data_IF_806941964563
#
_entry.id   IF_806941964563
#
_cell.length_a   1.000
_cell.length_b   1.000
_cell.length_c   1.000
_cell.angle_alpha   90.00
_cell.angle_beta   90.00
_cell.angle_gamma   90.00
#
_symmetry.space_group_name_H-M   'P 1'
#
loop_
_entity.id
_entity.type
_entity.pdbx_description
1 polymer ?
#
# COMPACT_ATOMS: atom_id res chain seq x y z
N UNK A 1 -15.82 -16.22 4.24
CA UNK A 1 -15.93 -15.13 3.30
C UNK A 1 -16.35 -14.03 4.17
N UNK A 2 -15.68 -12.81 3.74
CA UNK A 2 -16.33 -11.26 4.33
C UNK A 2 -16.76 -10.49 3.04
N UNK A 3 -16.77 -9.67 3.27
CA UNK A 3 -17.76 -8.70 2.44
C UNK A 3 -16.37 -7.67 1.68
N UNK A 4 -16.09 -7.69 -0.24
CA UNK A 4 -15.07 -6.73 -0.13
C UNK A 4 -15.83 -6.00 -1.23
N UNK A 5 -15.11 -4.88 -1.37
CA UNK A 5 -16.02 -3.63 -2.20
C UNK A 5 -14.60 -3.49 -3.22
N UNK A 6 -14.75 -2.58 -4.47
CA UNK A 6 -13.33 -2.72 -5.19
C UNK A 6 -13.85 -0.60 -5.99
N UNK A 7 -12.87 0.35 -5.27
CA UNK A 7 -13.39 1.74 -5.14
C UNK A 7 -13.30 1.97 -7.13
N UNK A 8 -12.28 1.01 -7.71
CA UNK A 8 -12.39 0.86 -9.02
C UNK A 8 -13.98 0.66 -9.67
N UNK A 9 -14.66 -0.23 -9.42
CA UNK A 9 -15.45 -0.75 -9.86
C UNK A 9 -16.89 0.66 -9.44
N UNK A 10 -16.59 1.13 -8.60
CA UNK A 10 -17.81 2.20 -8.04
C UNK A 10 -18.12 3.37 -8.51
N UNK A 11 -16.58 3.67 -9.23
CA UNK A 11 -16.35 5.10 -9.12
C UNK A 11 -17.31 5.52 -10.44
N UNK A 12 -17.32 7.11 -10.29
CA UNK A 12 -18.22 8.05 -10.89
C UNK A 12 -19.67 7.31 -10.72
N UNK A 13 -19.93 6.27 -10.06
CA UNK A 13 -21.49 5.97 -9.85
C UNK A 13 -22.22 6.25 -8.09
N UNK A 14 -23.20 6.04 -7.95
CA UNK A 14 -23.62 5.81 -6.62
C UNK A 14 -22.78 5.05 -5.25
N UNK A 15 -22.59 4.34 -6.20
CA UNK A 15 -21.70 2.96 -5.35
C UNK A 15 -20.76 3.64 -4.38
N UNK A 16 -20.17 4.44 -5.00
CA UNK A 16 -18.84 5.30 -3.83
C UNK A 16 -19.20 5.80 -3.03
N UNK A 17 -19.95 6.20 -2.41
CA UNK A 17 -20.78 6.29 -1.40
C UNK A 17 -20.44 5.07 -0.10
N UNK A 18 -20.30 3.81 -0.76
CA UNK A 18 -20.17 2.87 0.01
C UNK A 18 -18.51 2.53 0.46
N UNK A 19 -17.47 3.61 -0.38
CA UNK A 19 -16.35 2.89 -0.45
C UNK A 19 -15.95 3.15 1.04
N UNK A 20 -15.89 4.01 1.60
CA UNK A 20 -15.23 4.13 3.01
C UNK A 20 -15.94 3.81 4.18
N UNK A 21 -17.46 3.62 4.08
CA UNK A 21 -17.99 2.54 4.87
C UNK A 21 -17.66 0.98 5.00
N UNK A 22 -17.69 0.89 3.57
CA UNK A 22 -16.68 -0.61 3.45
C UNK A 22 -15.61 -1.17 4.24
N UNK A 23 -14.80 -0.15 4.77
CA UNK A 23 -13.69 -0.85 5.37
C UNK A 23 -14.17 -1.29 7.08
N UNK A 24 -15.00 -0.16 7.70
CA UNK A 24 -15.51 -0.74 9.00
C UNK A 24 -16.31 -2.15 8.78
N UNK A 25 -17.41 -2.37 8.08
CA UNK A 25 -18.05 -3.28 8.11
C UNK A 25 -17.11 -4.54 7.28
N UNK A 26 -15.63 -4.42 6.91
CA UNK A 26 -14.93 -5.33 6.36
C UNK A 26 -14.23 -5.83 7.86
N UNK A 27 -13.78 -4.58 8.64
CA UNK A 27 -13.26 -5.22 10.12
C UNK A 27 -14.45 -6.02 11.12
N UNK A 28 -15.50 -5.64 11.28
CA UNK A 28 -16.53 -5.69 11.93
C UNK A 28 -17.27 -7.53 11.59
N UNK A 29 -17.11 -7.64 10.18
CA UNK A 29 -17.13 -9.04 9.65
C UNK A 29 -15.99 -10.20 10.05
N UNK A 30 -14.85 -9.67 9.73
CA UNK A 30 -14.05 -10.23 10.30
C UNK A 30 -13.79 -10.56 11.99
N UNK A 31 -13.84 -9.70 12.39
CA UNK A 31 -14.32 -9.57 14.35
C UNK A 31 -14.95 -10.66 14.89
N UNK A 32 -16.17 -10.29 13.67
CA UNK A 32 -17.46 -11.01 14.80
C UNK A 32 -17.44 -12.73 14.06
N UNK A 33 -16.72 -12.94 12.93
CA UNK A 33 -16.83 -13.93 12.26
C UNK A 33 -15.95 -15.36 13.03
N UNK A 34 -14.48 -14.12 13.42
CA UNK A 34 -13.19 -15.16 13.67
C UNK A 34 -13.55 -15.21 15.54
N UNK A 35 -14.20 -14.28 16.39
CA UNK A 35 -14.51 -13.69 17.38
C UNK A 35 -15.60 -14.83 17.90
N UNK A 36 -16.78 -15.33 17.10
CA UNK A 36 -17.41 -16.09 17.33
C UNK A 36 -16.90 -17.34 17.08
N UNK A 37 -16.22 -18.09 16.08
CA UNK A 37 -15.82 -19.22 16.02
C UNK A 37 -14.61 -19.80 16.60
N UNK A 38 -14.19 -19.04 17.48
CA UNK A 38 -12.74 -19.03 17.78
C UNK A 38 -11.44 -19.32 17.34
N UNK A 39 -11.21 -18.87 16.39
CA UNK A 39 -10.61 -19.27 15.53
C UNK A 39 -8.63 -18.73 16.43
N UNK A 40 -7.93 -19.49 16.18
CA UNK A 40 -6.70 -18.92 16.91
C UNK A 40 -5.44 -18.23 16.32
N UNK A 41 -5.81 -17.96 14.89
CA UNK A 41 -5.13 -17.74 13.92
C UNK A 41 -5.74 -17.15 12.43
N UNK A 42 -5.29 -16.39 12.11
CA UNK A 42 -5.86 -15.93 10.57
C UNK A 42 -5.22 -15.32 9.67
N UNK A 43 -5.68 -15.37 8.45
CA UNK A 43 -4.97 -15.06 7.30
C UNK A 43 -6.06 -14.71 6.46
N UNK A 44 -5.44 -12.85 6.48
CA UNK A 44 -6.66 -12.29 5.65
C UNK A 44 -5.87 -11.97 4.19
N UNK A 45 -6.75 -12.01 2.98
CA UNK A 45 -6.38 -11.57 1.79
C UNK A 45 -7.02 -10.16 1.27
N UNK A 46 -6.60 -9.71 0.90
CA UNK A 46 -7.04 -8.27 0.14
C UNK A 46 -6.31 -7.62 -0.81
N UNK A 47 -7.26 -6.59 -1.70
CA UNK A 47 -6.69 -6.11 -2.55
C UNK A 47 -7.12 -4.58 -2.71
N UNK A 48 -7.57 -3.70 -2.14
CA UNK A 48 -8.18 -2.70 -2.53
C UNK A 48 -8.19 -1.59 -1.57
N UNK A 49 -8.89 -0.55 -2.12
CA UNK A 49 -8.47 0.61 -1.13
C UNK A 49 -8.69 0.45 0.37
N UNK A 50 -9.82 0.07 0.43
CA UNK A 50 -10.73 0.00 1.61
C UNK A 50 -10.67 -1.43 2.29
N UNK A 51 -10.66 -2.29 1.39
CA UNK A 51 -10.70 -3.74 2.30
C UNK A 51 -9.45 -4.07 2.94
N UNK A 52 -8.19 -3.57 2.26
CA UNK A 52 -6.88 -3.58 3.13
C UNK A 52 -6.48 -3.20 4.48
N UNK A 53 -6.88 -2.23 4.71
CA UNK A 53 -6.98 -1.57 6.09
C UNK A 53 -8.41 -1.96 6.95
N UNK A 54 -9.31 -2.33 6.07
CA UNK A 54 -10.82 -3.00 6.92
C UNK A 54 -10.17 -4.22 7.40
N UNK A 55 -9.26 -4.99 6.54
CA UNK A 55 -8.85 -6.59 7.45
C UNK A 55 -7.70 -6.22 8.37
N UNK A 56 -6.55 -5.69 8.37
CA UNK A 56 -5.83 -4.91 9.68
C UNK A 56 -6.42 -4.46 10.55
N UNK A 57 -7.42 -3.61 10.29
CA UNK A 57 -8.43 -3.11 11.43
C UNK A 57 -8.96 -4.46 12.20
N UNK A 58 -9.67 -5.14 11.71
CA UNK A 58 -9.99 -6.35 12.16
C UNK A 58 -9.08 -7.43 12.40
N UNK A 59 -8.19 -7.64 12.20
CA UNK A 59 -6.83 -8.13 12.83
C UNK A 59 -6.48 -7.32 14.22
N UNK A 60 -6.14 -6.23 14.21
CA UNK A 60 -5.65 -5.26 15.15
C UNK A 60 -6.99 -5.40 16.46
N UNK A 61 -7.63 -5.49 16.19
CA UNK A 61 -8.84 -5.62 17.20
C UNK A 61 -9.22 -7.03 17.99
N UNK A 62 -9.10 -8.27 16.94
CA UNK A 62 -8.84 -9.90 17.56
C UNK A 62 -7.55 -10.09 18.16
N UNK A 63 -6.43 -9.43 17.55
CA UNK A 63 -5.54 -9.65 18.07
C UNK A 63 -4.76 -11.18 18.79
N UNK A 64 -4.77 -12.02 17.74
CA UNK A 64 -4.52 -13.55 17.54
C UNK A 64 -3.67 -12.97 16.66
N UNK A 65 -2.89 -14.31 16.45
CA UNK A 65 -1.55 -14.70 15.21
C UNK A 65 -1.80 -14.04 14.05
N UNK A 66 -1.49 -13.67 13.29
CA UNK A 66 -2.03 -13.13 11.42
C UNK A 66 -1.09 -12.39 10.60
N UNK A 67 -1.43 -13.18 10.04
CA UNK A 67 -0.88 -12.55 8.16
C UNK A 67 -1.78 -11.79 7.48
N UNK A 68 -1.41 -10.91 6.33
CA UNK A 68 -2.10 -10.15 5.62
C UNK A 68 -1.20 -10.60 4.20
N UNK A 69 -2.04 -11.08 3.65
CA UNK A 69 -1.88 -10.97 1.97
C UNK A 69 -2.32 -10.23 1.02
N UNK A 70 -1.24 -9.32 0.26
CA UNK A 70 -1.83 -8.49 -0.79
C UNK A 70 -2.41 -9.47 -2.10
N UNK A 71 -3.43 -9.11 -2.65
CA UNK A 71 -4.24 -9.91 -3.61
C UNK A 71 -3.11 -9.93 -4.90
N UNK A 72 -2.01 -8.77 -4.96
CA UNK A 72 -1.40 -8.39 -5.77
C UNK A 72 -1.85 -7.50 -6.95
N UNK A 73 -1.21 -6.47 -7.48
CA UNK A 73 -1.71 -5.73 -8.98
C UNK A 73 -2.13 -6.32 -10.09
N UNK A 74 -2.56 -5.91 -10.91
CA UNK A 74 -2.93 -6.01 -12.25
C UNK A 74 -1.81 -5.98 -13.24
N UNK A 75 -1.61 -6.84 -14.09
CA UNK A 75 -0.42 -6.41 -14.87
C UNK A 75 -0.45 -5.21 -16.20
N UNK A 76 0.18 -4.03 -16.38
CA UNK A 76 -0.74 -3.59 -17.43
C UNK A 76 -0.73 -4.20 -18.69
N UNK A 77 -1.36 -3.03 -19.68
CA UNK A 77 -1.92 -3.90 -21.20
C UNK A 77 -0.66 -4.02 -21.99
N UNK A 78 -0.46 -4.68 -22.92
CA UNK A 78 0.91 -5.17 -23.87
C UNK A 78 1.16 -3.27 -24.64
N UNK A 79 0.24 -2.18 -24.54
CA UNK A 79 0.24 -0.77 -24.94
C UNK A 79 0.69 -0.21 -23.95
N UNK A 80 1.23 -0.78 -22.39
CA UNK A 80 1.11 -0.09 -21.36
C UNK A 80 0.33 1.16 -21.11
N UNK A 81 -0.96 0.91 -21.26
CA UNK A 81 -2.76 1.03 -20.74
C UNK A 81 -2.78 0.57 -19.41
N UNK A 82 -3.64 1.54 -18.61
CA UNK A 82 -4.28 0.94 -17.05
C UNK A 82 -5.49 1.79 -17.33
N UNK A 83 -6.67 1.27 -15.45
CA UNK A 83 -7.44 2.04 -15.27
C UNK A 83 -7.04 3.88 -15.30
N UNK A 84 -6.58 4.80 -15.09
CA UNK A 84 -5.99 6.00 -15.24
C UNK A 84 -5.86 6.44 -16.93
N UNK A 85 -5.34 5.95 -17.97
CA UNK A 85 -5.67 5.89 -18.48
C UNK A 85 -6.79 5.74 -19.86
N UNK A 86 -7.60 4.94 -19.18
CA UNK A 86 -9.09 4.86 -19.62
C UNK A 86 -10.01 6.59 -19.15
N UNK A 87 -9.27 6.65 -17.95
CA UNK A 87 -9.86 8.16 -17.32
C UNK A 87 -9.53 9.15 -18.25
N UNK A 88 -8.41 8.85 -18.66
CA UNK A 88 -7.56 10.38 -19.16
C UNK A 88 -8.34 10.14 -20.92
N UNK A 89 -8.21 9.48 -21.71
CA UNK A 89 -8.89 9.13 -22.71
C UNK A 89 -10.09 9.63 -22.55
N UNK A 90 -11.23 8.99 -21.79
CA UNK A 90 -12.54 9.16 -21.34
C UNK A 90 -13.05 10.89 -20.91
N UNK A 91 -11.93 11.92 -20.60
CA UNK A 91 -11.70 13.01 -20.48
C UNK A 91 -11.35 13.58 -22.15
N UNK A 92 -10.50 13.07 -23.22
CA UNK A 92 -10.00 13.56 -24.19
C UNK A 92 -11.08 13.84 -25.11
N UNK A 93 -12.02 12.56 -25.11
CA UNK A 93 -13.05 11.96 -25.65
C UNK A 93 -14.49 13.03 -25.55
N UNK A 94 -14.48 13.44 -24.04
CA UNK A 94 -15.69 14.35 -24.10
C UNK A 94 -15.12 15.65 -24.43
N UNK A 95 -14.16 16.13 -24.10
CA UNK A 95 -13.53 17.68 -25.06
C UNK A 95 -13.93 17.41 -26.61
N UNK A 96 -13.78 16.12 -27.57
CA UNK A 96 -14.20 16.26 -28.78
C UNK A 96 -12.52 16.13 -29.05
N UNK A 97 -11.66 15.49 -28.28
CA UNK A 97 -9.67 15.45 -28.94
C UNK A 97 -9.67 14.00 -29.39
N UNK A 98 -10.18 13.13 -28.99
CA UNK A 98 -10.02 11.98 -29.60
C UNK A 98 -11.65 10.92 -29.88
N UNK A 99 -11.39 10.11 -30.90
CA UNK A 99 -12.78 9.26 -31.62
C UNK A 99 -13.47 8.13 -30.62
N UNK A 100 -14.74 8.22 -30.89
CA UNK A 100 -14.73 6.85 -29.59
C UNK A 100 -14.36 5.18 -30.05
N UNK A 101 -14.18 5.32 -31.17
CA UNK A 101 -13.02 4.41 -31.41
C UNK A 101 -11.72 3.96 -31.28
N UNK A 102 -11.04 4.66 -30.94
CA UNK A 102 -9.90 4.79 -29.95
C UNK A 102 -10.01 4.53 -28.33
N UNK A 103 -10.90 5.00 -27.98
CA UNK A 103 -11.22 5.29 -26.54
C UNK A 103 -12.10 3.77 -26.27
N UNK A 104 -12.95 3.12 -26.81
CA UNK A 104 -13.39 1.82 -27.49
C UNK A 104 -12.31 0.76 -27.35
N UNK A 105 -11.26 1.31 -27.86
CA UNK A 105 -10.17 0.31 -28.12
C UNK A 105 -8.80 0.38 -26.31
N UNK A 106 -8.92 1.73 -26.26
CA UNK A 106 -7.90 1.31 -24.72
C UNK A 106 -9.17 0.71 -23.60
N UNK A 107 -10.18 0.82 -23.58
CA UNK A 107 -11.62 0.47 -22.68
C UNK A 107 -11.00 -1.40 -22.97
N UNK A 108 -10.72 -1.33 -24.05
CA UNK A 108 -10.63 -3.17 -24.17
C UNK A 108 -9.61 -3.52 -23.90
N UNK A 109 -8.67 -2.95 -23.89
CA UNK A 109 -6.91 -3.40 -23.81
C UNK A 109 -6.64 -3.43 -22.17
N UNK A 110 -7.10 -2.40 -21.08
CA UNK A 110 -6.51 -1.08 -20.02
C UNK A 110 -6.54 -2.02 -19.10
N UNK A 111 -7.58 -2.89 -18.97
CA UNK A 111 -8.28 -3.91 -17.73
C UNK A 111 -7.98 -5.22 -18.33
N UNK A 112 -7.04 -5.94 -18.02
CA UNK A 112 -7.39 -7.40 -19.03
C UNK A 112 -6.68 -8.66 -17.48
N UNK A 113 -7.51 -9.15 -16.52
CA UNK A 113 -7.21 -9.89 -15.70
C UNK A 113 -7.40 -9.47 -14.43
N UNK A 114 -7.15 -10.73 -12.90
CA UNK A 114 -7.11 -9.39 -11.85
C UNK A 114 -6.09 -8.96 -11.11
N UNK A 115 -6.56 -8.54 -10.33
CA UNK A 115 -5.57 -7.65 -9.75
C UNK A 115 -6.12 -6.51 -8.99
N UNK A 116 -5.09 -5.71 -8.10
CA UNK A 116 -5.34 -4.33 -7.53
C UNK A 116 -4.86 -3.11 -8.69
N UNK A 117 -5.50 -1.37 -8.73
CA UNK A 117 -4.84 -0.86 -10.04
C UNK A 117 -3.32 -1.20 -9.85
N UNK A 118 -2.85 -1.14 -11.39
CA UNK A 118 -1.35 -1.33 -11.62
C UNK A 118 -0.39 0.01 -11.10
N UNK A 119 -0.75 1.07 -10.71
CA UNK A 119 0.42 2.32 -10.33
C UNK A 119 -0.04 2.31 -8.40
N UNK A 120 0.75 3.13 -8.05
CA UNK A 120 1.28 3.58 -6.29
C UNK A 120 -0.32 4.57 -6.61
N UNK A 121 -1.50 3.86 -6.27
CA UNK A 121 -2.47 4.62 -6.00
C UNK A 121 -2.83 4.11 -4.13
N UNK A 122 -3.76 3.80 -3.82
CA UNK A 122 -3.79 3.77 -2.57
C UNK A 122 -4.06 2.11 -2.68
N UNK A 123 -4.50 1.27 -3.65
CA UNK A 123 -4.09 -0.21 -3.26
C UNK A 123 -2.69 -0.25 -3.02
N UNK A 124 -1.59 0.03 -3.34
CA UNK A 124 -0.42 -0.40 -3.93
C UNK A 124 0.41 0.92 -2.42
N UNK A 125 -0.15 1.53 -2.49
CA UNK A 125 0.32 2.28 -1.42
C UNK A 125 0.24 1.55 -0.09
N UNK A 126 -1.22 0.85 0.24
CA UNK A 126 -1.36 0.26 1.49
C UNK A 126 -0.73 -0.64 1.47
N UNK A 127 -0.55 -1.90 0.74
CA UNK A 127 -0.04 -3.16 0.34
C UNK A 127 0.99 -2.55 0.91
N UNK A 128 1.98 -1.78 0.62
CA UNK A 128 3.49 -1.21 0.76
C UNK A 128 3.75 -1.13 2.23
N UNK A 129 2.73 -0.47 2.77
CA UNK A 129 2.51 0.64 4.41
C UNK A 129 2.35 -1.30 5.04
N UNK A 130 1.53 -1.82 4.78
CA UNK A 130 1.27 -3.30 5.41
C UNK A 130 3.09 -3.95 5.61
N UNK A 131 3.00 -4.05 4.54
CA UNK A 131 4.72 -5.04 4.16
C UNK A 131 5.98 -4.50 5.06
N UNK A 132 5.61 -2.97 5.23
CA UNK A 132 6.72 -2.68 5.65
C UNK A 132 6.56 -1.74 7.44
N UNK A 133 5.09 -2.59 7.77
CA UNK A 133 4.48 -1.88 8.87
C UNK A 133 5.00 -3.44 9.58
N UNK A 134 5.22 -4.72 8.77
CA UNK A 134 5.55 -5.89 9.31
C UNK A 134 4.28 -7.03 9.46
N UNK A 135 3.02 -6.50 9.06
CA UNK A 135 1.99 -7.40 8.88
C UNK A 135 1.90 -8.32 7.32
N UNK A 136 2.66 -8.26 6.46
CA UNK A 136 2.66 -8.89 5.55
C UNK A 136 4.17 -9.84 4.96
N UNK A 137 4.28 -10.84 4.33
CA UNK A 137 5.82 -11.31 3.79
C UNK A 137 6.50 -10.51 3.43
N UNK A 138 8.26 -10.26 3.40
CA UNK A 138 8.97 -9.46 2.74
C UNK A 138 8.38 -9.75 0.51
N UNK A 139 8.73 -8.71 0.21
CA UNK A 139 8.18 -9.16 -1.36
C UNK A 139 6.51 -9.25 -1.69
N UNK A 140 5.59 -9.30 -0.54
CA UNK A 140 4.07 -9.94 -0.89
C UNK A 140 3.61 -8.38 -1.57
N UNK A 141 3.43 -7.03 -0.82
CA UNK A 141 3.34 -5.87 -1.66
C UNK A 141 3.57 -5.29 -3.15
N UNK A 142 4.38 -6.24 -3.47
CA UNK A 142 4.62 -6.03 -5.05
C UNK A 142 4.58 -6.81 -6.13
N UNK A 143 4.39 -7.78 -6.31
CA UNK A 143 3.78 -9.05 -6.80
C UNK A 143 2.79 -8.60 -7.34
N UNK A 144 2.50 -8.90 -9.03
CA UNK A 144 1.87 -9.12 -9.80
C UNK A 144 0.32 -10.57 -9.14
N UNK A 145 -0.45 -9.83 -9.44
CA UNK A 145 -2.18 -11.30 -8.75
C UNK A 145 -1.61 -12.44 -9.67
N UNK A 146 -1.30 -12.75 -10.96
CA UNK A 146 -1.36 -14.28 -11.18
C UNK A 146 0.19 -14.55 -11.25
N UNK A 147 1.15 -14.19 -10.74
CA UNK A 147 2.84 -14.46 -10.82
C UNK A 147 3.06 -15.28 -9.68
N UNK A 148 3.93 -16.67 -10.53
CA UNK A 148 4.00 -17.96 -9.39
C UNK A 148 4.75 -17.44 -8.03
N UNK A 149 5.64 -16.07 -7.60
CA UNK A 149 5.53 -15.39 -6.65
C UNK A 149 4.38 -14.85 -5.75
N UNK A 150 3.54 -14.97 -6.65
CA UNK A 150 2.03 -15.02 -5.69
C UNK A 150 1.67 -16.28 -5.05
N UNK A 151 1.59 -17.59 -5.61
CA UNK A 151 0.74 -18.63 -5.23
C UNK A 151 1.80 -18.96 -4.23
N UNK A 152 3.65 -18.35 -4.36
CA UNK A 152 4.21 -19.31 -3.87
C UNK A 152 4.12 -18.04 -1.87
N UNK A 153 3.87 -16.92 -2.56
CA UNK A 153 3.59 -16.41 -0.88
C UNK A 153 2.53 -16.65 -0.63
N UNK A 154 0.95 -17.08 -1.43
CA UNK A 154 0.50 -17.88 -0.24
C UNK A 154 0.80 -18.71 0.56
N UNK A 155 1.10 -19.68 0.02
CA UNK A 155 1.94 -21.16 0.29
C UNK A 155 2.77 -20.46 1.59
N UNK A 156 3.90 -19.73 1.35
CA UNK A 156 4.78 -19.78 2.60
C UNK A 156 3.82 -18.50 3.49
N UNK A 157 3.00 -17.82 3.74
CA UNK A 157 1.74 -17.12 4.49
C UNK A 157 1.79 -18.42 5.38
N UNK A 158 0.76 -19.19 4.80
CA UNK A 158 0.26 -20.79 5.31
C UNK A 158 1.34 -21.38 6.55
N UNK A 159 2.61 -21.06 5.91
CA UNK A 159 3.58 -22.07 7.02
C UNK A 159 4.12 -20.71 8.47
N UNK A 160 3.59 -19.50 7.96
CA UNK A 160 4.41 -18.75 8.44
C UNK A 160 3.53 -18.01 9.92
N UNK A 161 1.97 -18.63 9.47
CA UNK A 161 1.11 -18.66 10.12
C UNK A 161 0.83 -19.66 11.80
N UNK A 162 1.50 -20.27 11.27
CA UNK A 162 2.37 -21.67 12.47
C UNK A 162 3.24 -21.23 13.39
N UNK A 163 4.38 -20.95 12.43
CA UNK A 163 4.97 -20.16 13.75
C UNK A 163 4.95 -19.02 14.09
N UNK A 164 3.84 -18.46 14.18
CA UNK A 164 3.30 -17.21 14.91
C UNK A 164 2.33 -17.48 15.76
N UNK A 165 1.71 -18.83 15.60
CA UNK A 165 0.83 -19.62 16.95
C UNK A 165 1.71 -20.07 17.87
N UNK A 166 2.58 -20.59 17.19
CA UNK A 166 3.84 -21.88 18.27
C UNK A 166 4.56 -20.42 19.07
N UNK A 167 4.75 -19.44 18.41
CA UNK A 167 5.55 -18.32 19.42
C UNK A 167 4.42 -17.10 19.88
N UNK A 168 3.65 -17.16 19.68
CA UNK A 168 2.46 -16.46 20.54
C UNK A 168 2.58 -14.95 19.90
N UNK A 169 3.08 -14.34 18.94
CA UNK A 169 3.22 -13.57 18.45
C UNK A 169 2.16 -13.14 17.34
N UNK A 170 1.69 -11.77 17.78
CA UNK A 170 0.21 -10.96 17.94
C UNK A 170 0.51 -10.06 17.16
N UNK A 171 -0.79 -9.25 16.33
CA UNK A 171 -0.50 -8.17 15.49
C UNK A 171 -0.12 -6.83 17.12
N UNK A 172 -0.39 -7.02 18.26
CA UNK A 172 0.12 -5.90 19.23
C UNK A 172 1.66 -5.93 19.33
N UNK A 173 2.52 -7.61 18.65
CA UNK A 173 3.58 -7.44 19.15
C UNK A 173 4.09 -7.22 17.94
N UNK A 174 3.88 -6.73 16.88
CA UNK A 174 4.58 -6.15 15.61
C UNK A 174 3.88 -4.62 15.00
N UNK A 175 2.62 -4.23 15.51
CA UNK A 175 2.03 -2.95 14.92
C UNK A 175 2.31 -2.07 16.27
N UNK A 176 3.65 -2.12 16.45
CA UNK A 176 4.45 -0.95 17.44
C UNK A 176 3.95 0.64 16.07
N UNK A 177 4.66 1.86 17.33
CA UNK A 177 4.56 3.38 17.16
C UNK A 177 6.00 2.98 15.75
N UNK A 178 6.94 2.38 16.19
CA UNK A 178 7.86 2.62 15.39
C UNK A 178 7.65 1.90 14.21
N UNK A 179 7.15 0.58 14.01
CA UNK A 179 6.00 -0.42 12.79
C UNK A 179 5.41 1.05 12.16
N UNK A 180 4.44 1.58 12.53
CA UNK A 180 3.73 2.53 11.68
C UNK A 180 4.66 4.04 11.61
N UNK A 181 5.92 3.84 11.82
CA UNK A 181 6.91 5.32 11.52
C UNK A 181 7.53 4.55 10.31
N UNK A 182 7.74 3.32 10.60
CA UNK A 182 8.31 2.70 9.28
C UNK A 182 7.29 2.62 7.67
N UNK A 183 6.07 2.48 8.45
CA UNK A 183 5.48 2.36 7.21
C UNK A 183 4.75 3.73 5.80
N UNK A 184 4.79 4.63 7.30
CA UNK A 184 4.70 6.32 7.00
C UNK A 184 6.21 6.47 6.03
N UNK A 185 7.20 6.43 6.50
CA UNK A 185 8.65 6.52 5.53
C UNK A 185 8.34 5.70 4.21
N UNK A 186 8.36 4.47 4.47
CA UNK A 186 8.01 3.79 3.07
C UNK A 186 6.72 4.52 2.13
N UNK A 187 5.74 4.64 2.87
CA UNK A 187 4.68 5.62 1.83
C UNK A 187 5.16 6.64 1.46
N UNK A 188 5.41 7.46 2.02
CA UNK A 188 6.53 8.47 1.51
C UNK A 188 7.18 8.63 0.21
N UNK A 189 8.67 7.79 0.74
CA UNK A 189 9.28 7.53 -0.58
C UNK A 189 8.63 6.85 -1.52
N UNK A 190 7.88 5.89 -1.64
CA UNK A 190 7.14 5.63 -2.57
C UNK A 190 6.05 6.54 -3.66
N UNK A 191 6.17 7.97 -3.09
CA UNK A 191 5.02 9.13 -3.46
C UNK A 191 3.78 8.03 -3.55
N UNK A 192 3.19 7.69 -2.16
CA UNK A 192 1.89 7.26 -1.91
C UNK A 192 0.66 8.01 -1.84
N UNK A 193 -0.45 7.61 -2.00
CA UNK A 193 -1.58 8.45 -1.79
C UNK A 193 -2.21 8.79 -0.26
N UNK A 194 -2.89 10.09 -0.30
CA UNK A 194 -3.35 10.34 0.73
C UNK A 194 -4.04 10.18 1.70
N UNK A 195 -4.75 8.72 1.31
CA UNK A 195 -5.79 7.72 1.92
C UNK A 195 -4.85 7.02 3.07
N UNK A 196 -3.07 7.15 3.21
CA UNK A 196 -2.92 6.22 3.30
C UNK A 196 -2.67 6.71 5.20
N UNK A 197 -2.79 8.41 5.10
CA UNK A 197 -2.96 9.24 6.23
C UNK A 197 -3.87 8.62 6.92
N UNK A 198 -4.95 8.62 6.45
CA UNK A 198 -6.26 8.18 7.07
C UNK A 198 -6.48 6.43 7.48
N UNK A 199 -5.76 6.13 6.77
CA UNK A 199 -6.17 4.53 7.00
C UNK A 199 -4.71 4.00 8.36
N UNK A 200 -3.76 4.65 7.91
CA UNK A 200 -2.90 4.10 9.20
C UNK A 200 -3.15 4.75 10.70
N UNK A 201 -4.07 5.86 9.99
CA UNK A 201 -4.58 6.28 11.77
C UNK A 201 -5.61 5.32 12.22
N UNK A 202 -6.86 4.94 11.41
CA UNK A 202 -7.52 4.14 11.88
C UNK A 202 -7.01 3.02 12.70
N UNK A 203 -5.94 2.27 11.83
CA UNK A 203 -5.14 1.21 11.50
C UNK A 203 -4.47 0.85 13.42
N UNK A 204 -4.17 2.52 13.45
CA UNK A 204 -2.97 2.84 14.92
C UNK A 204 -3.86 2.97 15.98
N UNK A 205 -5.40 3.50 15.64
CA UNK A 205 -6.27 3.72 16.93
C UNK A 205 -6.84 1.93 16.95
N UNK A 206 -7.16 1.15 15.95
CA UNK A 206 -7.74 -0.43 16.19
C UNK A 206 -6.88 -1.15 17.21
N UNK A 207 -5.34 -0.78 17.45
CA UNK A 207 -4.70 -1.72 18.22
C UNK A 207 -4.64 -0.87 19.66
N UNK A 208 -4.76 0.20 19.49
CA UNK A 208 -4.15 1.54 20.82
C UNK A 208 -3.04 2.37 20.85
N UNK A 209 -1.96 1.82 19.52
CA UNK A 209 -1.29 3.16 19.15
C UNK A 209 -1.39 4.48 18.63
N UNK A 210 -0.51 5.21 19.24
CA UNK A 210 -0.86 6.69 19.18
C UNK A 210 -0.02 7.19 18.23
N UNK A 211 -0.96 7.94 16.98
CA UNK A 211 -0.50 7.89 15.96
C UNK A 211 -1.01 9.28 15.45
N UNK A 212 -1.18 10.75 14.98
CA UNK A 212 -1.43 11.63 14.89
C UNK A 212 -0.94 12.03 13.57
N UNK A 213 -1.42 13.49 12.76
CA UNK A 213 -1.41 13.72 11.95
C UNK A 213 0.41 14.66 11.75
N UNK A 214 0.46 15.10 13.21
CA UNK A 214 1.88 15.96 13.17
C UNK A 214 3.41 14.36 13.14
N UNK A 215 2.98 13.32 13.37
CA UNK A 215 3.81 12.07 13.07
C UNK A 215 4.44 12.28 11.56
N UNK A 216 3.10 12.35 10.46
CA UNK A 216 3.61 12.36 9.28
C UNK A 216 4.31 13.70 8.85
N UNK A 217 4.17 14.89 9.49
CA UNK A 217 4.69 16.18 9.23
C UNK A 217 6.28 15.78 9.60
N UNK A 218 6.24 15.72 11.23
CA UNK A 218 7.80 14.88 11.39
C UNK A 218 8.38 14.23 10.31
N UNK A 219 8.43 12.90 10.33
CA UNK A 219 8.63 12.05 9.93
C UNK A 219 9.31 12.81 8.17
N UNK A 220 8.02 13.10 7.62
CA UNK A 220 8.05 13.78 6.24
C UNK A 220 8.90 15.08 5.78
N UNK A 221 9.33 15.72 6.62
CA UNK A 221 10.79 16.60 7.22
C UNK A 221 12.15 15.89 6.62
N UNK A 222 12.15 14.77 6.77
CA UNK A 222 13.47 14.06 6.80
C UNK A 222 13.27 12.28 5.32
N UNK A 223 12.01 12.33 5.11
CA UNK A 223 12.06 11.62 3.93
C UNK A 223 11.67 11.89 2.52
N UNK A 224 12.80 11.44 1.70
CA UNK A 224 12.81 11.49 0.29
C UNK A 224 11.49 11.21 -0.79
N UNK A 225 11.13 11.74 -1.47
CA UNK A 225 9.97 10.64 -2.44
C UNK A 225 11.15 10.27 -3.65
N UNK A 226 11.24 9.01 -3.49
CA UNK A 226 11.99 7.96 -4.15
C UNK A 226 11.83 7.92 -5.64
N UNK A 227 10.70 7.08 -5.95
CA UNK A 227 9.76 6.43 -6.64
C UNK A 227 9.58 6.80 -7.47
N UNK A 228 9.61 6.89 -9.31
CA UNK A 228 9.19 7.25 -9.90
C UNK A 228 7.57 6.48 -10.71
N UNK A 229 7.02 6.23 -10.06
CA UNK A 229 5.77 5.54 -10.21
C UNK A 229 4.16 6.25 -10.40
N UNK A 230 3.80 6.00 -11.49
CA UNK A 230 2.33 6.06 -11.74
C UNK A 230 1.17 6.46 -10.46
N UNK A 231 0.38 7.54 -10.42
CA UNK A 231 0.19 8.63 -10.93
C UNK A 231 0.87 9.63 -11.57
N UNK A 232 2.05 10.33 -10.58
CA UNK A 232 2.87 11.10 -10.85
C UNK A 232 3.92 11.14 -11.60
N UNK A 233 4.38 9.75 -11.56
CA UNK A 233 5.77 9.35 -12.48
C UNK A 233 5.38 8.57 -14.02
N UNK A 234 6.04 7.45 -14.04
CA UNK A 234 5.97 6.94 -15.28
C UNK A 234 6.10 5.63 -14.89
N UNK A 235 5.87 4.79 -14.31
CA UNK A 235 6.53 3.42 -13.94
C UNK A 235 4.77 2.72 -13.33
N UNK A 236 4.83 1.19 -13.38
CA UNK A 236 4.24 0.70 -12.83
C UNK A 236 4.65 0.18 -12.04
N UNK A 237 3.90 -0.88 -11.07
CA UNK A 237 3.86 -1.75 -9.98
C UNK A 237 4.53 -2.71 -10.42
N UNK A 238 4.07 -3.43 -11.59
CA UNK A 238 4.79 -4.45 -11.80
C UNK A 238 6.22 -4.26 -12.39
N UNK A 239 6.72 -3.23 -12.50
CA UNK A 239 8.06 -3.11 -13.50
C UNK A 239 9.12 -3.12 -12.02
N UNK A 240 8.38 -1.93 -11.24
CA UNK A 240 8.93 -2.46 -10.08
C UNK A 240 9.35 -3.50 -8.95
N UNK A 241 8.33 -4.48 -9.50
CA UNK A 241 8.04 -6.05 -8.93
C UNK A 241 9.66 -6.43 -9.69
N UNK A 242 9.94 -6.53 -11.16
CA UNK A 242 10.77 -7.05 -11.82
C UNK A 242 12.03 -6.50 -11.57
N UNK A 243 12.43 -5.62 -10.94
CA UNK A 243 13.42 -5.22 -10.32
C UNK A 243 13.76 -5.02 -8.34
N UNK A 244 12.91 -6.23 -7.81
CA UNK A 244 13.23 -6.53 -6.62
C UNK A 244 11.79 -6.19 -5.29
N UNK A 245 10.82 -4.67 -6.09
CA UNK A 245 9.76 -4.75 -5.03
C UNK A 245 10.45 -3.77 -4.57
N UNK A 246 9.63 -3.43 -3.29
CA UNK A 246 10.14 -2.23 -2.12
C UNK A 246 11.30 -2.89 -1.50
N UNK A 247 11.15 -3.89 -1.62
CA UNK A 247 12.84 -4.60 -0.15
C UNK A 247 14.09 -3.68 -0.24
N UNK A 248 14.33 -3.95 -1.72
CA UNK A 248 16.05 -2.74 -2.10
C UNK A 248 15.59 -1.14 -0.95
N UNK A 249 14.65 -0.79 -1.40
CA UNK A 249 14.21 0.64 -0.80
C UNK A 249 13.91 0.52 0.41
N UNK A 250 13.08 -0.34 1.06
CA UNK A 250 13.55 -0.53 2.85
C UNK A 250 15.12 -0.87 3.23
N UNK A 251 15.53 -1.86 2.43
CA UNK A 251 17.02 -1.81 2.67
C UNK A 251 18.10 -0.22 2.83
N UNK A 252 17.96 0.38 1.62
CA UNK A 252 17.96 1.59 1.47
C UNK A 252 18.03 2.83 2.85
N UNK A 253 16.39 2.79 2.80
CA UNK A 253 16.15 3.67 3.77
C UNK A 253 16.75 3.23 5.55
N UNK A 254 16.46 1.95 5.67
CA UNK A 254 16.97 1.10 6.71
C UNK A 254 18.93 1.56 7.13
N UNK A 255 19.75 1.83 5.88
CA UNK A 255 21.16 1.67 6.25
C UNK A 255 21.09 3.56 6.17
N UNK A 256 20.50 3.86 5.94
CA UNK A 256 19.96 5.50 5.83
C UNK A 256 19.52 5.91 7.71
N UNK A 257 19.34 5.06 8.66
CA UNK A 257 18.40 5.54 9.52
C UNK A 257 17.37 5.94 9.85
N UNK A 258 16.68 5.41 8.27
CA UNK A 258 15.06 5.95 8.53
C UNK A 258 13.98 5.05 8.58
N UNK A 259 14.72 4.13 8.84
CA UNK A 259 13.94 2.67 9.80
C UNK A 259 14.43 2.34 10.66
N UNK A 260 13.41 1.82 11.76
CA UNK A 260 13.41 0.96 13.11
C UNK A 260 13.31 -0.39 12.59
N UNK A 261 14.90 -1.13 12.68
CA UNK A 261 15.61 -1.93 12.22
C UNK A 261 14.72 -3.14 13.27
N UNK A 262 14.68 -3.06 14.33
CA UNK A 262 14.40 -3.62 15.64
C UNK A 262 12.83 -4.45 15.11
N UNK A 263 12.31 -3.64 14.74
CA UNK A 263 10.66 -3.92 15.07
C UNK A 263 10.06 -5.26 14.31
N UNK A 264 9.75 -6.39 15.17
CA UNK A 264 8.90 -7.69 14.74
C UNK A 264 8.59 -7.77 13.92
N UNK A 265 8.16 -8.75 13.17
CA UNK A 265 7.62 -9.10 11.88
C UNK A 265 6.51 -10.03 12.14
N UNK A 266 5.86 -10.85 11.31
CA UNK A 266 4.94 -11.63 10.38
C UNK A 266 6.25 -12.68 10.36
N UNK A 267 7.04 -12.55 10.17
CA UNK A 267 8.58 -13.61 9.68
C UNK A 267 8.52 -14.55 11.25
N UNK A 268 8.53 -13.81 11.99
CA UNK A 268 8.59 -13.72 13.24
C UNK A 268 10.63 -13.76 13.50
N UNK A 269 10.87 -12.50 13.02
CA UNK A 269 12.28 -11.47 12.92
C UNK A 269 12.09 -10.38 12.52
N UNK A 270 12.95 -9.40 12.94
CA UNK A 270 12.96 -8.13 12.68
C UNK A 270 13.32 -7.56 11.16
N UNK A 271 12.94 -6.32 10.91
CA UNK A 271 13.02 -5.70 10.07
C UNK A 271 14.29 -6.08 9.56
N UNK A 272 15.63 -5.56 10.35
CA UNK A 272 16.36 -5.88 9.71
C UNK A 272 17.61 -7.10 9.78
N UNK A 273 16.93 -7.65 10.15
CA UNK A 273 17.22 -9.05 9.82
C UNK A 273 16.37 -10.08 8.71
N UNK A 274 14.92 -9.38 8.05
CA UNK A 274 14.90 -9.82 7.06
C UNK A 274 15.23 -8.75 5.86
N UNK A 275 15.43 -7.90 5.92
CA UNK A 275 16.51 -6.88 4.88
C UNK A 275 18.34 -7.44 4.88
N UNK A 276 18.84 -8.63 5.83
CA UNK A 276 20.04 -8.35 5.95
C UNK A 276 20.60 -8.68 4.77
N UNK A 277 20.01 -9.78 3.53
CA UNK A 277 20.50 -10.39 2.54
C UNK A 277 19.76 -9.49 1.22
N UNK A 278 19.31 -8.26 1.40
CA UNK A 278 18.35 -7.81 -0.03
C UNK A 278 19.34 -7.64 -1.05
N UNK A 279 19.49 -7.16 -1.94
CA UNK A 279 20.32 -6.62 -2.67
C UNK A 279 20.09 -5.33 -3.39
N UNK A 280 21.18 -4.42 -3.38
CA UNK A 280 20.55 -3.35 -3.68
C UNK A 280 20.13 -3.26 -5.40
N UNK A 281 19.46 -2.32 -5.89
CA UNK A 281 18.89 -2.27 -6.87
C UNK A 281 19.56 -1.96 -8.07
N UNK A 282 19.40 -3.06 -9.08
CA UNK A 282 20.26 -2.26 -9.93
C UNK A 282 20.96 -1.33 -10.79
N UNK A 283 22.16 -0.69 -11.26
CA UNK A 283 22.12 0.42 -11.15
C UNK A 283 21.70 1.00 -12.68
N UNK A 284 21.25 0.07 -13.46
CA UNK A 284 20.55 0.70 -14.55
C UNK A 284 19.13 1.05 -14.57
N UNK A 285 18.60 0.63 -13.76
CA UNK A 285 16.80 1.07 -12.89
C UNK A 285 17.16 2.66 -13.32
N UNK A 286 15.37 3.34 -13.22
CA UNK A 286 15.40 4.21 -13.37
C UNK A 286 13.96 4.67 -12.64
N UNK A 287 13.65 3.39 -11.99
CA UNK A 287 12.12 3.62 -11.24
C UNK A 287 12.34 3.96 -9.69
N UNK A 288 13.03 3.83 -9.12
CA UNK A 288 13.71 4.22 -7.83
C UNK A 288 15.17 5.06 -8.23
N UNK A 289 15.24 6.17 -7.98
CA UNK A 289 16.05 7.01 -7.71
C UNK A 289 17.11 7.02 -6.51
N UNK A 290 18.39 7.47 -6.43
CA UNK A 290 19.42 7.22 -5.43
C UNK A 290 18.85 8.15 -4.50
N UNK A 291 19.20 7.72 -3.27
CA UNK A 291 18.89 8.88 -2.56
C UNK A 291 19.46 10.04 -2.04
N UNK A 292 20.45 10.17 -2.66
CA UNK A 292 21.19 11.55 -2.63
C UNK A 292 20.90 12.51 -4.05
N UNK A 293 19.94 11.53 -4.89
CA UNK A 293 18.98 12.39 -5.54
C UNK A 293 17.40 11.97 -6.12
N UNK A 294 16.88 12.17 -5.12
CA UNK A 294 15.86 12.04 -5.47
C UNK A 294 14.79 12.49 -6.20
N UNK A 295 13.31 12.79 -6.31
CA UNK A 295 12.43 13.29 -7.12
C UNK A 295 12.34 13.94 -6.07
N UNK A 296 12.37 14.08 -5.02
CA UNK A 296 11.66 15.14 -3.91
C UNK A 296 12.62 15.00 -2.60
N UNK A 297 13.25 15.84 -2.23
CA UNK A 297 13.72 15.59 -0.74
C UNK A 297 13.22 15.46 0.26
N UNK A 298 11.86 16.02 0.18
CA UNK A 298 11.13 15.96 1.78
C UNK A 298 9.97 15.46 0.82
N UNK A 299 8.81 15.16 1.80
CA UNK A 299 7.74 14.69 2.02
C UNK A 299 6.74 15.08 0.71
N UNK A 300 6.11 14.38 0.04
CA UNK A 300 4.87 14.72 -1.01
C UNK A 300 3.45 15.04 -0.21
N UNK A 301 3.57 14.36 0.65
CA UNK A 301 1.98 15.01 1.65
C UNK A 301 2.05 15.67 2.34
N UNK A 302 1.56 17.03 2.47
CA UNK A 302 1.84 17.81 3.49
C UNK A 302 0.04 18.02 4.13
N UNK A 303 0.13 18.10 5.49
CA UNK A 303 -0.80 18.14 6.92
C UNK A 303 -0.64 19.82 6.83
N UNK A 304 -1.91 20.54 6.66
CA UNK A 304 -2.04 21.91 6.78
C UNK A 304 -3.25 21.74 7.49
N UNK A 305 -3.47 23.11 8.20
CA UNK A 305 -4.24 23.73 9.47
C UNK A 305 -4.47 25.12 8.80
N UNK A 306 -5.74 25.27 9.38
CA UNK A 306 -6.51 26.37 9.31
C UNK A 306 -7.75 26.38 9.73
N UNK A 307 -8.53 27.65 9.39
CA UNK A 307 -9.98 28.12 9.48
C UNK A 307 -10.52 26.90 9.01
N UNK A 308 -10.58 26.56 7.72
CA UNK A 308 -11.54 25.46 6.79
C UNK A 308 -11.25 24.31 7.42
N UNK A 309 -9.87 23.97 8.28
CA UNK A 309 -9.98 22.41 8.59
C UNK A 309 -8.65 22.69 9.81
N UNK A 310 -9.62 22.90 10.96
CA UNK A 310 -8.62 23.26 12.23
C UNK A 310 -8.19 22.31 13.11
N UNK A 311 -8.97 20.82 12.61
CA UNK A 311 -8.51 19.75 12.78
C UNK A 311 -7.04 18.85 11.96
N UNK A 312 -7.48 19.48 10.79
CA UNK A 312 -5.87 19.54 9.81
C UNK A 312 -6.39 18.74 8.36
N UNK A 313 -6.25 19.21 7.35
CA UNK A 313 -6.47 18.46 6.03
C UNK A 313 -5.03 18.15 5.37
N UNK A 314 -4.86 16.72 4.26
CA UNK A 314 -3.82 16.35 3.74
C UNK A 314 -3.99 17.05 2.19
N UNK A 315 -2.94 17.49 2.04
CA UNK A 315 -2.52 17.61 0.39
C UNK A 315 -1.23 16.87 -0.27
N UNK A 316 -1.39 16.46 -0.80
CA UNK A 316 -0.72 15.78 -1.76
C UNK A 316 0.19 16.55 -2.87
N UNK A 317 1.50 16.88 -2.55
CA UNK A 317 1.99 18.23 -3.68
C UNK A 317 3.27 16.79 -4.29
N UNK A 318 2.53 16.64 -5.81
CA UNK A 318 3.62 16.06 -6.16
C UNK A 318 4.18 16.63 -7.45
N UNK A 319 5.50 16.27 -7.97
CA UNK A 319 6.23 16.89 -8.62
C UNK A 319 5.83 17.67 -10.19
N UNK A 320 4.42 18.04 -10.40
CA UNK A 320 3.94 18.88 -11.44
C UNK A 320 3.61 20.69 -10.57
N UNK A 321 4.61 21.20 -9.96
CA UNK A 321 4.96 22.03 -9.51
C UNK A 321 4.78 23.08 -10.58
N UNK A 322 3.95 23.47 -11.30
CA UNK A 322 3.82 24.94 -12.14
C UNK A 322 4.66 25.28 -13.40
N UNK A 323 4.57 24.60 -14.08
CA UNK A 323 4.74 25.39 -15.51
C UNK A 323 3.16 26.03 -16.00
N UNK A 324 2.92 27.13 -15.47
CA UNK A 324 1.49 27.87 -16.07
C UNK A 324 2.03 28.08 -17.16
#
# INVERSE_FOLDING_TARGET
NTITVSDGISMGTQGMKYSLVSREVIADSIETVVGCLGYDGVIAIGGCDKNMPGCIIGLARLNRPSIFIYGGSIKPSSENTDYVTVCEKTGEFSKGELEESDLIHVEKISVKGPGSCGGMYTANTMASAIEALGMSLPGSSSQDATSEDKQKDCIDSGQAIINLLDKDIKPSNIMTKEAFENAITVVISLGGSTNAVLHMLAMAHAIGVQLDLDDFTRIGKKTPVMADLKPFGSHYMSELNANGGIQPLMKTLLDKGLLHGECLTVTGNTLAENLSNVSPYADNQNIIRSFDNPIKTTSHLRILYGNLASEGAVAKITGKEGTS
#
